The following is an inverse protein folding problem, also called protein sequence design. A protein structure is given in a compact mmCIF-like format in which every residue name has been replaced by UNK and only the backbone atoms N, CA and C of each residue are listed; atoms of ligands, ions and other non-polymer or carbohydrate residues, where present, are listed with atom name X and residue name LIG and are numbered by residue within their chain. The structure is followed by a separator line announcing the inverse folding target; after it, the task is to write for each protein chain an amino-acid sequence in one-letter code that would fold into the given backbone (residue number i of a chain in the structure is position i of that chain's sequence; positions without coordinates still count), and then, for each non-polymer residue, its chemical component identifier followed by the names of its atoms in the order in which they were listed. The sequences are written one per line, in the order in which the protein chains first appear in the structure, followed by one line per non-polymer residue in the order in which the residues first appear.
data_IF_533905395769
#
_entry.id   IF_533905395769
#
_cell.length_a   1.000
_cell.length_b   1.000
_cell.length_c   1.000
_cell.angle_alpha   90.00
_cell.angle_beta   90.00
_cell.angle_gamma   90.00
#
_symmetry.space_group_name_H-M   'P 1'
#
loop_
_entity.id
_entity.type
_entity.pdbx_description
1 polymer ?
#
# COMPACT_ATOMS: atom_id res chain seq x y z
N UNK A 1 27.99 -75.47 -62.54
CA UNK A 1 26.71 -75.34 -63.66
C UNK A 1 25.76 -74.45 -63.69
N UNK A 2 25.78 -74.12 -64.63
CA UNK A 2 24.67 -73.15 -65.50
C UNK A 2 25.05 -71.38 -64.56
N UNK A 3 25.26 -70.63 -64.67
CA UNK A 3 25.42 -69.18 -65.90
C UNK A 3 23.78 -68.58 -66.40
N UNK A 4 23.65 -67.49 -66.02
CA UNK A 4 22.91 -66.32 -67.17
C UNK A 4 22.40 -65.20 -66.23
N UNK A 5 23.04 -64.50 -66.14
CA UNK A 5 23.42 -63.53 -67.47
C UNK A 5 21.80 -62.32 -67.29
N UNK A 6 22.77 -61.26 -67.35
CA UNK A 6 22.18 -59.65 -67.69
C UNK A 6 21.14 -59.46 -68.50
N UNK A 7 19.84 -58.25 -68.10
CA UNK A 7 20.37 -57.34 -69.07
C UNK A 7 19.73 -55.78 -68.40
N UNK A 8 20.49 -55.02 -68.60
CA UNK A 8 20.16 -53.20 -68.49
C UNK A 8 19.16 -52.67 -69.01
N UNK A 9 18.82 -51.74 -68.72
CA UNK A 9 17.79 -50.84 -69.15
C UNK A 9 17.63 -49.81 -68.77
N UNK A 10 18.47 -48.95 -69.00
CA UNK A 10 18.15 -47.60 -69.01
C UNK A 10 16.94 -46.36 -69.31
N UNK A 11 17.19 -45.61 -68.11
CA UNK A 11 15.74 -44.28 -68.20
C UNK A 11 15.76 -43.42 -67.48
N UNK A 12 16.40 -42.45 -67.46
CA UNK A 12 16.33 -41.01 -67.03
C UNK A 12 14.58 -41.03 -66.33
N UNK A 13 15.04 -40.43 -65.41
CA UNK A 13 13.92 -38.46 -65.07
C UNK A 13 14.13 -38.43 -63.58
N UNK A 14 15.41 -37.35 -63.45
CA UNK A 14 14.89 -36.24 -62.08
C UNK A 14 13.26 -35.44 -62.77
N UNK A 15 12.39 -35.61 -61.26
CA UNK A 15 12.52 -34.09 -60.95
C UNK A 15 12.71 -33.61 -59.68
N UNK A 16 14.14 -32.88 -59.27
CA UNK A 16 13.72 -31.99 -58.44
C UNK A 16 12.61 -31.20 -57.74
N UNK A 17 12.09 -31.54 -56.59
CA UNK A 17 11.01 -30.29 -56.22
C UNK A 17 11.55 -30.24 -54.42
N UNK A 18 12.41 -29.40 -54.22
CA UNK A 18 12.82 -28.97 -52.91
C UNK A 18 10.99 -28.17 -52.50
N UNK A 19 10.67 -28.41 -51.76
CA UNK A 19 9.67 -27.50 -50.51
C UNK A 19 10.06 -26.67 -50.13
N UNK A 20 10.45 -25.68 -50.60
CA UNK A 20 11.21 -24.26 -49.51
C UNK A 20 9.86 -24.39 -48.58
N UNK A 21 10.29 -24.51 -47.25
CA UNK A 21 9.26 -23.81 -45.96
C UNK A 21 9.71 -22.12 -46.74
N UNK A 22 8.82 -21.61 -47.08
CA UNK A 22 8.85 -20.40 -46.97
C UNK A 22 8.59 -19.87 -46.00
N UNK A 23 9.07 -19.17 -45.11
CA UNK A 23 9.05 -18.35 -43.92
C UNK A 23 8.15 -17.28 -44.41
N UNK A 24 6.81 -17.07 -44.38
CA UNK A 24 6.36 -15.63 -44.17
C UNK A 24 6.22 -15.22 -43.32
N UNK A 25 7.33 -13.99 -43.05
CA UNK A 25 7.33 -12.96 -42.64
C UNK A 25 5.90 -12.22 -42.62
N UNK A 26 5.26 -11.92 -41.99
CA UNK A 26 3.98 -10.71 -42.02
C UNK A 26 4.81 -9.21 -42.18
N UNK A 27 4.82 -9.05 -43.53
CA UNK A 27 4.75 -7.72 -44.09
C UNK A 27 4.94 -6.28 -43.91
N UNK A 28 3.58 -6.23 -43.11
CA UNK A 28 2.83 -5.01 -41.79
C UNK A 28 3.91 -4.77 -40.76
N UNK A 29 4.65 -3.68 -40.90
CA UNK A 29 5.12 -3.26 -39.20
C UNK A 29 4.07 -2.68 -38.67
N UNK A 30 2.50 -2.37 -38.68
CA UNK A 30 1.66 -1.90 -38.28
C UNK A 30 0.92 -3.27 -36.95
N UNK A 31 1.00 -4.70 -37.36
CA UNK A 31 0.62 -5.76 -36.76
C UNK A 31 1.98 -5.85 -35.79
N UNK A 32 3.03 -5.64 -35.87
CA UNK A 32 4.12 -6.24 -34.57
C UNK A 32 4.20 -5.21 -33.62
N UNK A 33 3.88 -3.70 -33.92
CA UNK A 33 3.94 -2.75 -33.11
C UNK A 33 2.07 -2.71 -32.34
N UNK A 34 1.10 -3.57 -33.00
CA UNK A 34 -0.55 -3.70 -31.99
C UNK A 34 0.06 -5.06 -31.12
N UNK A 35 0.80 -6.36 -31.38
CA UNK A 35 0.96 -7.22 -30.83
C UNK A 35 1.79 -6.42 -29.04
N UNK A 36 3.29 -5.75 -29.72
CA UNK A 36 3.81 -5.20 -28.71
C UNK A 36 3.20 -4.64 -27.60
N UNK A 37 2.35 -3.44 -27.79
CA UNK A 37 1.40 -2.76 -27.13
C UNK A 37 0.72 -3.63 -26.37
N UNK A 38 -0.17 -4.66 -26.49
CA UNK A 38 -0.87 -5.12 -26.10
C UNK A 38 -0.26 -6.38 -24.79
N UNK A 39 1.05 -6.56 -25.10
CA UNK A 39 1.53 -7.41 -23.99
C UNK A 39 2.12 -6.17 -22.97
N UNK A 40 2.45 -4.90 -23.05
CA UNK A 40 2.72 -3.95 -22.54
C UNK A 40 1.91 -3.60 -21.06
N UNK A 41 0.30 -3.59 -21.17
CA UNK A 41 -0.76 -3.83 -20.39
C UNK A 41 -1.29 -4.86 -19.43
N UNK A 42 -0.71 -5.59 -19.38
CA UNK A 42 -0.66 -6.76 -18.07
C UNK A 42 0.35 -7.18 -16.96
N UNK A 43 0.85 -5.44 -16.80
CA UNK A 43 2.05 -5.81 -15.69
C UNK A 43 1.41 -4.71 -15.12
N UNK A 44 0.36 -4.74 -14.35
CA UNK A 44 0.21 -3.77 -12.98
C UNK A 44 0.76 -4.55 -12.09
N UNK A 45 1.83 -3.56 -11.30
CA UNK A 45 2.01 -4.56 -10.13
C UNK A 45 1.26 -4.90 -9.17
N UNK A 46 0.92 -5.59 -8.91
CA UNK A 46 -0.61 -6.04 -7.63
C UNK A 46 0.17 -5.03 -6.72
N UNK A 47 -0.62 -4.51 -6.36
CA UNK A 47 -0.23 -3.79 -5.14
C UNK A 47 -0.98 -4.78 -3.88
N UNK A 48 -0.22 -5.02 -3.05
CA UNK A 48 0.14 -5.63 -2.05
C UNK A 48 -1.64 -5.28 -1.26
N UNK A 49 -2.24 -5.57 -0.69
CA UNK A 49 -3.41 -5.09 -0.04
C UNK A 49 -2.90 -4.71 1.15
N UNK A 50 -3.52 -3.31 2.30
CA UNK A 50 -2.89 -3.54 3.81
C UNK A 50 -3.70 -4.28 3.97
N UNK A 51 -3.24 -4.72 5.93
CA UNK A 51 -3.77 -5.66 6.33
C UNK A 51 -4.82 -4.84 6.50
N UNK A 52 -5.66 -5.78 7.49
CA UNK A 52 -7.25 -5.14 8.32
C UNK A 52 -6.64 -4.84 9.77
N UNK A 53 -7.51 -3.64 9.87
CA UNK A 53 -7.08 -3.27 11.06
C UNK A 53 -7.44 -4.43 12.49
N UNK A 54 -6.80 -4.46 13.57
CA UNK A 54 -6.93 -5.52 14.53
C UNK A 54 -7.49 -4.50 15.75
N UNK A 55 -8.22 -5.31 16.82
CA UNK A 55 -8.94 -4.85 17.50
C UNK A 55 -7.96 -5.06 18.80
N UNK A 56 -7.83 -4.02 19.87
CA UNK A 56 -7.44 -4.09 20.93
C UNK A 56 -7.84 -5.07 21.55
N UNK A 57 -6.90 -6.04 22.61
CA UNK A 57 -7.18 -6.22 23.76
C UNK A 57 -7.06 -5.57 24.82
N UNK A 58 -7.54 -5.66 25.95
CA UNK A 58 -7.99 -5.00 27.46
C UNK A 58 -6.85 -4.75 27.90
N UNK A 59 -5.94 -5.75 27.70
CA UNK A 59 -4.13 -6.15 28.25
C UNK A 59 -3.31 -4.88 26.83
N UNK A 60 -3.71 -4.26 26.00
CA UNK A 60 -3.19 -3.82 25.35
C UNK A 60 -2.74 -1.91 25.85
N UNK A 61 -1.31 -1.21 26.15
CA UNK A 61 -0.89 -0.25 26.58
C UNK A 61 -0.42 0.16 25.12
N UNK A 62 -0.51 1.92 25.30
CA UNK A 62 0.04 2.64 24.05
C UNK A 62 1.11 2.38 24.34
N UNK A 63 2.50 2.28 23.47
CA UNK A 63 3.71 2.63 24.08
C UNK A 63 4.58 3.75 24.12
N UNK A 64 3.60 5.13 24.15
CA UNK A 64 3.97 6.31 24.13
C UNK A 64 3.61 6.49 25.57
N UNK A 65 2.22 6.81 26.04
CA UNK A 65 1.83 6.91 27.06
C UNK A 65 1.39 5.86 28.31
N UNK A 66 1.33 4.61 27.94
CA UNK A 66 1.12 3.51 28.80
C UNK A 66 -0.01 3.28 28.97
N UNK A 67 -1.00 4.17 28.34
CA UNK A 67 -3.05 3.87 29.18
C UNK A 67 -3.20 2.87 28.03
N UNK A 68 -4.01 2.08 29.13
CA UNK A 68 -4.93 1.00 27.84
C UNK A 68 -5.95 1.25 27.14
N UNK A 69 -5.51 1.25 25.82
CA UNK A 69 -6.42 1.67 24.37
C UNK A 69 -7.44 1.27 24.55
N UNK A 70 -7.69 0.07 24.86
CA UNK A 70 -8.95 -0.48 24.38
C UNK A 70 -10.36 0.12 25.54
N UNK A 71 -9.52 1.36 26.26
CA UNK A 71 -10.63 2.20 27.07
C UNK A 71 -11.18 3.49 26.09
N UNK A 72 -10.38 3.46 25.38
CA UNK A 72 -10.74 4.83 24.01
C UNK A 72 -10.69 4.66 22.64
N UNK A 73 -12.26 3.33 22.44
CA UNK A 73 -12.41 3.16 21.19
C UNK A 73 -12.32 4.05 20.03
N UNK A 74 -13.10 5.42 20.26
CA UNK A 74 -13.59 6.14 19.09
C UNK A 74 -12.12 7.28 19.12
N UNK A 75 -11.19 7.06 20.02
CA UNK A 75 -9.15 7.41 19.83
C UNK A 75 -8.54 6.47 19.16
N UNK A 76 -8.50 5.35 18.79
CA UNK A 76 -8.23 3.75 18.68
C UNK A 76 -7.38 4.21 17.36
N UNK A 77 -5.90 4.19 17.35
CA UNK A 77 -4.69 4.48 16.44
C UNK A 77 -3.94 2.69 16.58
N UNK A 78 -3.33 3.06 15.28
CA UNK A 78 -2.25 1.17 15.26
C UNK A 78 -1.39 1.71 13.90
N UNK A 79 -0.44 0.84 14.22
CA UNK A 79 0.65 0.64 13.71
C UNK A 79 1.00 -0.67 13.43
N UNK A 80 0.81 -1.74 12.21
CA UNK A 80 1.30 -2.82 11.65
C UNK A 80 2.14 -2.84 10.76
N UNK A 81 3.19 -3.69 11.28
CA UNK A 81 4.20 -3.83 10.47
C UNK A 81 4.36 -5.09 9.59
N UNK A 82 5.32 -5.03 8.66
CA UNK A 82 5.57 -6.55 7.80
C UNK A 82 5.71 -7.95 8.09
N UNK A 83 6.06 -7.89 9.45
CA UNK A 83 5.82 -9.27 9.88
C UNK A 83 4.95 -9.49 10.94
N UNK A 84 3.71 -8.99 10.83
CA UNK A 84 2.38 -9.04 11.82
C UNK A 84 2.57 -8.37 13.15
N UNK A 85 3.84 -8.13 13.52
CA UNK A 85 3.45 -7.27 14.97
C UNK A 85 2.99 -5.76 14.63
N UNK A 86 2.37 -5.63 16.13
CA UNK A 86 1.53 -4.07 16.04
C UNK A 86 1.09 -3.49 16.86
N UNK A 87 1.35 -2.14 17.30
CA UNK A 87 1.26 -1.34 18.20
C UNK A 87 -0.48 -0.71 17.89
N UNK A 88 -0.81 -0.18 19.34
CA UNK A 88 -1.46 0.43 19.41
C UNK A 88 -1.69 1.87 20.23
N UNK A 89 -2.71 2.42 20.00
CA UNK A 89 -2.25 4.27 20.78
C UNK A 89 -3.95 4.12 20.52
N UNK A 90 -4.10 5.60 22.24
CA UNK A 90 -5.19 5.94 22.54
C UNK A 90 -5.24 7.26 21.34
N UNK A 91 -4.98 7.95 20.84
CA UNK A 91 -4.77 9.16 19.80
C UNK A 91 -3.94 9.21 18.55
N UNK A 92 -3.89 9.81 17.74
CA UNK A 92 -3.25 10.05 16.42
C UNK A 92 -1.87 10.66 17.34
N UNK A 93 -2.30 11.66 18.12
CA UNK A 93 -0.86 12.42 18.47
C UNK A 93 0.11 11.04 19.12
N UNK A 94 0.07 10.15 19.70
CA UNK A 94 0.98 9.29 20.04
C UNK A 94 1.73 8.65 18.62
N UNK A 95 0.61 8.28 18.02
CA UNK A 95 1.14 7.71 16.40
C UNK A 95 2.35 8.63 16.20
N UNK A 96 2.04 9.66 15.89
CA UNK A 96 3.39 10.67 15.42
C UNK A 96 4.60 10.20 16.48
N UNK A 97 4.56 10.94 17.48
CA UNK A 97 5.49 10.33 18.76
C UNK A 97 6.00 9.45 18.55
N UNK A 98 5.39 8.51 18.26
CA UNK A 98 6.05 6.78 18.14
C UNK A 98 7.26 6.86 16.71
N UNK A 99 6.20 7.30 15.80
CA UNK A 99 6.75 7.08 14.23
C UNK A 99 7.87 8.08 14.36
N UNK A 100 8.08 9.38 15.20
CA UNK A 100 9.64 10.31 15.18
C UNK A 100 9.97 9.69 15.70
N UNK A 101 9.80 9.39 16.76
CA UNK A 101 11.30 8.40 17.53
C UNK A 101 11.12 6.97 17.94
N UNK A 102 10.94 6.27 16.66
CA UNK A 102 10.66 4.81 16.62
C UNK A 102 11.70 4.38 17.61
N UNK A 103 13.16 4.62 17.42
CA UNK A 103 14.42 3.47 18.28
C UNK A 103 13.86 3.60 19.70
N UNK A 104 13.50 5.14 20.21
CA UNK A 104 12.67 5.16 21.70
C UNK A 104 12.27 4.30 22.06
N UNK A 105 11.09 4.31 21.20
CA UNK A 105 9.41 3.08 21.89
C UNK A 105 9.77 1.66 21.35
N UNK A 106 10.42 1.28 20.06
CA UNK A 106 10.29 0.01 19.42
C UNK A 106 11.70 -0.04 18.27
N UNK A 107 12.79 -0.57 19.23
CA UNK A 107 14.29 0.11 18.71
C UNK A 107 14.62 -1.49 17.23
N UNK A 108 13.82 -2.34 17.54
CA UNK A 108 13.92 -3.79 16.60
C UNK A 108 13.60 -3.31 15.33
N UNK A 109 12.33 -2.02 15.36
CA UNK A 109 11.43 -1.84 14.21
C UNK A 109 12.10 0.04 13.46
N UNK A 110 12.48 -0.25 12.23
CA UNK A 110 12.48 0.52 11.35
C UNK A 110 11.31 1.02 10.64
N UNK A 111 11.43 2.24 10.24
CA UNK A 111 10.07 3.24 9.29
C UNK A 111 9.65 2.33 8.02
N UNK A 112 10.49 1.85 7.36
CA UNK A 112 10.19 0.92 6.14
C UNK A 112 9.51 -0.47 6.55
N UNK A 113 9.86 -0.82 7.74
CA UNK A 113 8.81 -2.13 8.08
C UNK A 113 7.52 -2.32 8.37
N UNK A 114 7.39 -1.04 8.53
CA UNK A 114 5.85 0.01 9.10
C UNK A 114 5.09 -0.22 7.20
N UNK A 115 3.60 -1.61 7.48
CA UNK A 115 3.34 -1.67 6.73
C UNK A 115 1.82 -0.74 6.58
N UNK A 116 0.94 -0.82 7.12
CA UNK A 116 0.02 -0.08 7.57
C UNK A 116 -0.24 0.93 8.63
N UNK A 117 -0.83 2.04 8.68
CA UNK A 117 -0.96 3.06 9.53
C UNK A 117 -2.69 3.67 9.27
N UNK A 118 -3.22 3.18 10.96
CA UNK A 118 -4.40 3.24 10.73
C UNK A 118 -5.08 4.01 12.34
N UNK A 119 -6.04 4.91 11.64
CA UNK A 119 -6.29 6.16 12.82
C UNK A 119 -8.20 6.18 12.51
N UNK A 120 -8.71 6.51 14.06
CA UNK A 120 -10.20 6.22 14.07
C UNK A 120 -10.44 7.94 13.26
N UNK A 121 -11.17 7.45 12.53
CA UNK A 121 -12.64 8.92 11.46
C UNK A 121 -13.25 9.17 12.71
N UNK A 122 -13.22 10.66 12.62
CA UNK A 122 -13.72 11.67 14.09
C UNK A 122 -15.49 10.99 14.21
N UNK A 123 -15.80 11.21 12.93
CA UNK A 123 -17.21 11.14 12.53
C UNK A 123 -17.75 9.60 12.80
N UNK A 124 -17.31 9.40 11.78
CA UNK A 124 -17.84 7.68 11.37
C UNK A 124 -17.35 6.51 12.28
N UNK A 125 -16.36 6.62 13.53
CA UNK A 125 -15.70 6.03 14.55
C UNK A 125 -15.47 5.19 13.77
N UNK A 126 -14.49 4.94 12.55
CA UNK A 126 -13.98 4.07 11.72
C UNK A 126 -12.55 4.00 11.68
N UNK A 127 -11.90 2.68 11.33
CA UNK A 127 -10.68 3.14 11.03
C UNK A 127 -10.54 2.94 9.81
N UNK A 128 -9.45 4.52 9.51
CA UNK A 128 -9.12 4.88 7.95
C UNK A 128 -7.59 4.65 7.87
N UNK A 129 -7.16 4.93 6.57
CA UNK A 129 -5.98 4.75 6.06
C UNK A 129 -5.06 5.99 6.57
N UNK A 130 -4.32 6.19 8.17
CA UNK A 130 -3.49 7.19 8.70
C UNK A 130 -2.47 7.95 7.86
N UNK A 131 -2.40 7.45 6.40
CA UNK A 131 -1.48 8.01 5.83
C UNK A 131 -2.08 8.75 4.71
N UNK A 132 -3.23 8.37 4.49
CA UNK A 132 -4.60 9.47 3.58
C UNK A 132 -5.32 9.98 4.26
N UNK A 133 -4.87 9.91 5.81
CA UNK A 133 -6.34 10.58 6.60
C UNK A 133 -5.57 12.83 6.47
N UNK A 134 -7.10 13.44 6.57
CA UNK A 134 -6.58 14.79 6.83
C UNK A 134 -6.93 14.52 8.52
N UNK A 135 -6.10 15.65 9.30
CA UNK A 135 -5.91 15.67 10.74
C UNK A 135 -6.08 17.81 10.90
N UNK A 136 -7.16 17.64 11.99
CA UNK A 136 -7.37 19.02 12.57
C UNK A 136 -6.40 18.94 13.75
N UNK A 137 -5.92 19.77 13.95
CA UNK A 137 -5.23 20.50 14.92
C UNK A 137 -5.52 21.69 16.02
N UNK A 138 -5.74 22.05 16.67
CA UNK A 138 -5.73 23.91 17.39
C UNK A 138 -7.96 23.11 17.91
N UNK A 139 -8.59 22.53 17.66
CA UNK A 139 -10.01 22.35 17.99
C UNK A 139 -9.85 22.91 19.53
N UNK A 140 -11.55 22.82 20.06
CA UNK A 140 -11.93 23.08 21.36
C UNK A 140 -12.27 21.16 21.83
N UNK A 141 -11.90 20.08 20.94
CA UNK A 141 -12.24 18.93 21.05
C UNK A 141 -10.97 18.42 21.77
N UNK A 142 -10.83 17.56 22.95
CA UNK A 142 -9.72 17.07 23.64
C UNK A 142 -9.52 15.63 23.44
N UNK A 143 -8.66 14.55 22.94
CA UNK A 143 -8.52 13.50 23.26
C UNK A 143 -8.34 13.22 24.38
N UNK A 144 -7.87 11.82 24.75
CA UNK A 144 -7.69 10.85 25.89
C UNK A 144 -6.30 11.38 26.69
N UNK A 145 -5.42 12.56 25.65
CA UNK A 145 -4.10 12.72 26.82
C UNK A 145 -4.12 14.05 26.32
N UNK A 146 -5.09 14.96 26.15
CA UNK A 146 -5.83 16.49 25.92
C UNK A 146 -5.71 17.01 24.41
N UNK A 147 -4.82 17.95 24.23
CA UNK A 147 -4.73 18.80 22.66
C UNK A 147 -4.50 17.23 21.88
N UNK A 148 -5.28 17.33 20.88
CA UNK A 148 -4.91 16.17 19.65
C UNK A 148 -5.32 16.34 18.31
N UNK A 149 -4.40 15.47 17.37
CA UNK A 149 -4.72 15.70 15.78
C UNK A 149 -5.87 14.52 15.72
N UNK A 150 -7.61 15.55 15.38
CA UNK A 150 -8.59 14.98 14.77
C UNK A 150 -8.67 14.32 13.36
N UNK A 151 -8.59 13.16 13.62
CA UNK A 151 -8.69 12.35 12.02
C UNK A 151 -10.13 12.51 11.28
N UNK A 152 -9.75 12.90 9.69
CA UNK A 152 -10.74 12.38 9.20
C UNK A 152 -10.34 11.99 7.71
N UNK A 153 -11.60 11.15 6.98
CA UNK A 153 -11.58 10.35 5.75
C UNK A 153 -11.24 11.34 4.70
N UNK A 154 -12.05 12.41 4.88
CA UNK A 154 -13.07 13.53 3.80
C UNK A 154 -12.26 14.90 4.05
N UNK A 155 -11.25 15.36 3.53
CA UNK A 155 -11.36 16.73 3.58
C UNK A 155 -12.75 17.79 4.46
N UNK A 156 -13.58 17.63 2.81
CA UNK A 156 -15.13 18.62 3.48
C UNK A 156 -15.14 18.69 4.89
N UNK A 157 -15.29 16.84 5.92
CA UNK A 157 -15.67 16.74 7.18
C UNK A 157 -14.54 17.24 8.13
N UNK A 158 -13.13 17.10 7.55
CA UNK A 158 -12.27 18.09 7.82
C UNK A 158 -12.69 19.11 8.07
N UNK A 159 -13.21 20.27 7.10
CA UNK A 159 -13.34 21.43 6.78
C UNK A 159 -14.38 21.84 8.06
N UNK A 160 -16.02 21.44 7.64
CA UNK A 160 -17.08 21.38 8.82
C UNK A 160 -16.12 21.42 10.08
N UNK A 161 -15.76 20.77 10.46
CA UNK A 161 -15.58 20.36 11.82
C UNK A 161 -14.51 21.42 12.30
N UNK A 162 -13.82 22.13 11.34
CA UNK A 162 -13.18 23.25 11.78
C UNK A 162 -13.83 24.32 12.03
N UNK A 163 -14.65 24.74 11.15
CA UNK A 163 -15.86 25.74 11.23
C UNK A 163 -16.67 25.57 12.70
N UNK A 164 -17.04 24.44 13.29
CA UNK A 164 -17.74 24.17 14.18
C UNK A 164 -17.03 24.02 15.17
N UNK A 165 -15.83 23.67 15.58
CA UNK A 165 -15.43 23.17 16.47
C UNK A 165 -14.18 24.25 16.80
N UNK A 166 -13.83 24.89 16.30
CA UNK A 166 -12.49 26.14 16.07
C UNK A 166 -11.40 26.43 15.41
N UNK A 167 -11.30 24.59 14.96
CA UNK A 167 -9.95 23.79 14.73
C UNK A 167 -8.89 25.27 13.65
N UNK A 168 -8.04 25.13 13.74
CA UNK A 168 -6.58 26.25 13.44
C UNK A 168 -5.88 26.30 12.44
N UNK A 169 -5.91 24.56 12.30
CA UNK A 169 -4.76 23.82 11.17
C UNK A 169 -5.45 22.67 10.84
N UNK A 170 -5.34 22.44 9.09
CA UNK A 170 -5.52 21.41 8.88
C UNK A 170 -4.38 20.77 8.16
N UNK A 171 -4.14 19.52 8.39
CA UNK A 171 -2.98 19.10 7.66
C UNK A 171 -2.94 17.80 7.47
N UNK A 172 -2.26 17.30 6.22
CA UNK A 172 -2.16 15.57 5.52
C UNK A 172 -1.12 15.24 6.53
N UNK A 173 -0.92 13.82 6.66
CA UNK A 173 0.22 12.70 7.24
C UNK A 173 1.37 13.10 7.45
N UNK A 174 2.19 13.48 6.16
CA UNK A 174 3.42 14.20 5.52
C UNK A 174 3.48 15.69 6.29
N UNK A 175 2.67 16.29 6.23
CA UNK A 175 2.80 17.28 6.86
C UNK A 175 2.72 17.51 8.51
N UNK A 176 2.70 16.61 9.28
CA UNK A 176 2.72 16.74 10.75
C UNK A 176 4.04 16.73 11.25
N UNK A 177 4.77 17.36 11.67
CA UNK A 177 6.43 17.57 12.25
C UNK A 177 6.39 17.87 13.75
N UNK A 178 7.68 16.98 14.19
CA UNK A 178 8.24 17.07 15.64
C UNK A 178 7.71 18.33 16.21
N UNK A 179 7.77 19.44 15.83
CA UNK A 179 7.45 20.37 16.01
C UNK A 179 6.04 20.93 16.47
N UNK A 180 4.75 20.71 15.35
CA UNK A 180 3.44 20.98 15.58
C UNK A 180 2.99 20.18 16.95
N UNK A 181 4.10 18.22 17.21
CA UNK A 181 3.46 17.77 17.86
C UNK A 181 3.72 17.80 19.51
N UNK A 182 4.84 19.00 19.39
CA UNK A 182 5.75 19.21 20.18
C UNK A 182 4.52 20.09 21.41
N UNK A 183 4.29 21.09 19.76
CA UNK A 183 3.00 22.30 20.63
C UNK A 183 1.59 21.71 21.14
N UNK A 184 1.46 20.23 20.84
CA UNK A 184 0.06 19.52 21.46
C UNK A 184 -0.04 19.06 22.89
N UNK A 185 1.56 19.03 23.58
CA UNK A 185 1.91 18.46 24.37
C UNK A 185 1.06 19.52 26.04
#
# INVERSE_FOLDING_TARGET
MKTEAIPINNGRNFPSRGKGLTFMLPRSPLKLLLTLTLTLTLFSPARAEDPKPLKPTPKDKCPVCGMFVAKYPDWLAQVIFKDGSHAHFDGAKDIFKYLFNLKKYNPSKKAEDIQAIYVTDYYDLSPINGREAFFVIGSDIYGPMGRELIPFQKEADARGFMKDHKGKILLKFKEVTPEIIRGLD
#
